data_IF_874071296817
#
_entry.id   IF_874071296817
#
_cell.length_a   1.000
_cell.length_b   1.000
_cell.length_c   1.000
_cell.angle_alpha   90.00
_cell.angle_beta   90.00
_cell.angle_gamma   90.00
#
_symmetry.space_group_name_H-M   'P 1'
#
loop_
_entity.id
_entity.type
_entity.pdbx_description
1 polymer ?
#
# COMPACT_ATOMS: atom_id res chain seq x y z
N UNK A 1 26.86 6.68 22.01
CA UNK A 1 27.80 7.68 21.31
C UNK A 1 27.36 8.67 21.94
N UNK A 2 28.21 9.82 23.10
CA UNK A 2 27.90 11.12 22.96
C UNK A 2 27.59 11.69 21.13
N UNK A 3 26.42 12.55 20.76
CA UNK A 3 26.13 13.10 19.25
C UNK A 3 25.26 11.82 18.35
N UNK A 4 24.93 10.46 19.27
CA UNK A 4 23.67 10.46 18.31
C UNK A 4 22.49 10.97 18.04
N UNK A 5 22.28 10.89 17.00
CA UNK A 5 20.77 11.99 16.75
C UNK A 5 20.01 10.76 16.33
N UNK A 6 18.83 11.23 17.38
CA UNK A 6 17.90 10.29 17.56
C UNK A 6 16.51 11.28 16.96
N UNK A 7 15.67 9.90 16.29
CA UNK A 7 14.70 10.34 15.33
C UNK A 7 13.66 9.98 15.84
N UNK A 8 12.42 10.54 16.21
CA UNK A 8 11.02 9.90 16.28
C UNK A 8 10.42 9.71 15.05
N UNK A 9 9.65 8.59 14.83
CA UNK A 9 8.82 8.80 13.70
C UNK A 9 7.12 8.46 14.75
N UNK A 10 6.66 9.28 14.27
CA UNK A 10 4.79 8.90 14.56
C UNK A 10 4.21 7.74 13.28
N UNK A 11 3.58 7.05 14.59
CA UNK A 11 3.06 6.10 13.29
C UNK A 11 0.93 6.49 13.98
N UNK A 12 0.82 7.43 12.87
CA UNK A 12 -0.96 7.47 13.27
C UNK A 12 -1.81 7.22 11.98
N UNK A 13 -2.97 7.05 12.17
CA UNK A 13 -3.90 6.64 11.47
C UNK A 13 -4.33 7.50 10.26
N UNK A 14 -4.45 9.01 10.67
CA UNK A 14 -4.70 9.88 9.59
C UNK A 14 -3.52 9.66 9.12
N UNK A 15 -1.99 9.73 8.76
CA UNK A 15 -1.36 10.23 8.11
C UNK A 15 -0.90 9.04 7.09
N UNK A 16 -1.43 7.55 7.87
CA UNK A 16 -1.06 6.38 7.34
C UNK A 16 -2.60 6.33 6.18
N UNK A 17 -3.51 6.44 6.64
CA UNK A 17 -4.72 6.69 5.58
C UNK A 17 -4.59 7.29 4.62
N UNK A 18 -4.49 8.79 4.82
CA UNK A 18 -3.67 9.53 3.73
C UNK A 18 -2.38 9.52 2.98
N UNK A 19 -1.66 8.74 2.81
CA UNK A 19 -0.61 8.44 2.08
C UNK A 19 -1.46 6.73 1.34
N UNK A 20 -1.96 6.14 1.95
CA UNK A 20 -2.61 5.22 1.25
C UNK A 20 -3.44 5.85 -0.13
N UNK A 21 -4.34 6.82 0.54
CA UNK A 21 -5.53 7.32 -0.15
C UNK A 21 -4.79 7.49 -1.48
N UNK A 22 -3.24 8.71 -1.49
CA UNK A 22 -2.81 8.91 -2.43
C UNK A 22 -2.16 8.40 -3.32
N UNK A 23 -1.30 7.26 -2.64
CA UNK A 23 -0.60 6.43 -4.07
C UNK A 23 -2.11 6.01 -4.85
N UNK A 24 -3.21 5.22 -4.23
CA UNK A 24 -4.29 4.74 -4.71
C UNK A 24 -4.78 5.64 -5.57
N UNK A 25 -5.21 7.08 -5.59
CA UNK A 25 -5.62 8.05 -6.06
C UNK A 25 -4.57 8.54 -7.53
N UNK A 26 -3.24 8.46 -7.17
CA UNK A 26 -2.31 7.84 -8.15
C UNK A 26 -2.51 7.29 -9.12
N UNK A 27 -1.97 5.90 -8.77
CA UNK A 27 -2.47 4.89 -9.60
C UNK A 27 -4.37 4.78 -10.65
N UNK A 28 -4.85 5.16 -9.83
CA UNK A 28 -6.39 5.64 -10.52
C UNK A 28 -6.21 6.45 -12.02
N UNK A 29 -5.53 7.32 -11.38
CA UNK A 29 -5.08 8.88 -12.81
C UNK A 29 -4.51 8.22 -13.90
N UNK A 30 -2.78 7.83 -12.99
CA UNK A 30 -2.22 7.11 -14.06
C UNK A 30 -2.73 6.18 -15.39
N UNK A 31 -3.82 5.38 -14.45
CA UNK A 31 -4.68 4.06 -15.48
C UNK A 31 -5.96 4.40 -15.41
N UNK A 32 -6.49 4.92 -16.15
CA UNK A 32 -8.05 5.53 -16.36
C UNK A 32 -8.63 4.33 -17.12
N UNK A 33 -8.20 3.89 -18.09
CA UNK A 33 -8.90 2.65 -18.61
C UNK A 33 -8.62 1.21 -18.24
N UNK A 34 -7.62 0.99 -17.16
CA UNK A 34 -7.34 -0.11 -16.79
C UNK A 34 -8.07 -1.07 -15.62
N UNK A 35 -8.78 -2.02 -16.16
CA UNK A 35 -9.59 -3.00 -15.07
C UNK A 35 -9.18 -3.80 -14.87
N UNK A 36 -7.95 -3.98 -13.58
CA UNK A 36 -7.39 -4.77 -12.94
C UNK A 36 -8.28 -5.99 -12.57
N UNK A 37 -7.87 -7.49 -12.89
CA UNK A 37 -8.96 -8.77 -12.91
C UNK A 37 -9.11 -8.48 -11.38
N UNK A 38 -7.59 -8.69 -10.94
CA UNK A 38 -7.58 -8.82 -9.31
C UNK A 38 -6.50 -8.01 -8.71
N UNK A 39 -6.43 -7.79 -7.15
CA UNK A 39 -4.94 -7.37 -6.52
C UNK A 39 -4.75 -8.69 -5.59
N UNK A 40 -2.95 -7.90 -4.82
CA UNK A 40 -2.59 -9.24 -3.63
C UNK A 40 -2.40 -7.59 -3.34
N UNK A 41 -2.76 -7.82 -1.90
CA UNK A 41 -2.29 -6.53 -0.61
C UNK A 41 -1.49 -7.86 0.32
N UNK A 42 -0.40 -6.75 0.58
CA UNK A 42 0.52 -7.00 1.03
C UNK A 42 0.63 -5.92 2.96
N UNK A 43 -0.17 -6.28 3.68
CA UNK A 43 -0.40 -5.16 4.86
C UNK A 43 0.83 -5.11 5.88
N UNK A 44 1.30 -4.73 6.50
CA UNK A 44 1.89 -4.62 7.77
C UNK A 44 1.36 -4.68 8.89
N UNK A 45 2.46 -5.69 9.90
CA UNK A 45 1.58 -6.13 11.22
C UNK A 45 1.23 -4.65 11.95
N UNK A 46 1.46 -3.86 11.80
CA UNK A 46 1.16 -2.65 12.53
C UNK A 46 0.05 -1.77 12.20
N UNK A 47 -0.93 -2.13 11.12
CA UNK A 47 -1.59 -1.92 10.94
C UNK A 47 -3.18 -2.54 10.79
N UNK A 48 -4.39 -2.35 10.52
CA UNK A 48 -5.70 -3.03 11.09
C UNK A 48 -6.51 -2.07 11.90
N UNK A 49 -7.22 -2.80 12.53
CA UNK A 49 -8.19 -2.32 13.61
C UNK A 49 -7.87 -1.31 14.57
N UNK A 50 -6.53 -2.34 15.33
CA UNK A 50 -5.48 -1.01 16.38
C UNK A 50 -4.79 0.53 15.99
N UNK A 51 -4.57 0.30 14.88
CA UNK A 51 -4.48 1.48 14.21
C UNK A 51 -5.77 2.64 13.66
N UNK A 52 -6.05 1.64 12.53
CA UNK A 52 -7.86 2.59 12.44
C UNK A 52 -8.92 2.73 13.01
N UNK A 53 -9.30 2.31 14.29
CA UNK A 53 -10.37 2.00 14.91
C UNK A 53 -11.27 1.38 13.84
N UNK A 54 -11.47 0.64 13.55
CA UNK A 54 -11.81 0.23 12.44
C UNK A 54 -11.64 -1.31 11.70
N UNK A 55 -12.03 -2.07 11.15
CA UNK A 55 -11.58 -3.66 10.57
C UNK A 55 -11.59 -2.92 8.98
N UNK A 56 -10.73 -3.73 8.11
CA UNK A 56 -10.86 -3.42 6.42
C UNK A 56 -10.43 -2.31 6.02
N UNK A 57 -10.09 -1.53 6.82
CA UNK A 57 -9.67 -0.28 6.41
C UNK A 57 -9.11 -0.05 5.18
N UNK A 58 -7.78 -0.78 5.20
CA UNK A 58 -7.46 -0.37 3.41
C UNK A 58 -7.49 -0.95 2.42
N UNK A 59 -8.43 -2.17 2.45
CA UNK A 59 -9.34 -2.86 1.55
C UNK A 59 -10.72 -2.16 1.23
N UNK A 60 -11.40 -1.07 1.87
CA UNK A 60 -12.70 -0.42 1.75
C UNK A 60 -11.67 0.82 1.20
N UNK A 61 -10.68 1.25 1.81
CA UNK A 61 -10.24 2.38 1.13
C UNK A 61 -9.84 2.61 -0.52
N UNK A 62 -8.69 1.23 -0.46
CA UNK A 62 -9.00 0.57 -1.98
C UNK A 62 -10.08 0.49 -2.58
N UNK A 63 -11.01 -0.26 -2.83
CA UNK A 63 -12.84 -0.75 -3.31
C UNK A 63 -13.26 0.93 -3.25
N UNK A 64 -12.94 2.20 -2.73
CA UNK A 64 -13.22 3.13 -2.76
C UNK A 64 -12.70 3.75 -4.06
N UNK A 65 -11.43 4.01 -4.39
CA UNK A 65 -11.09 4.58 -5.33
C UNK A 65 -10.33 3.86 -6.27
N UNK A 66 -10.12 2.56 -6.58
CA UNK A 66 -9.87 1.89 -7.53
C UNK A 66 -10.87 0.88 -7.45
N UNK A 67 -11.65 0.42 -7.39
CA UNK A 67 -13.00 -0.59 -7.23
C UNK A 67 -12.67 -1.71 -6.78
N UNK A 68 -14.02 -2.21 -6.82
CA UNK A 68 -14.51 -3.52 -6.24
C UNK A 68 -13.57 -4.93 -7.45
N UNK A 69 -12.38 -5.73 -6.85
CA UNK A 69 -12.41 -7.13 -7.65
C UNK A 69 -11.96 -7.94 -6.33
N UNK A 70 -11.79 -9.17 -6.79
CA UNK A 70 -10.94 -10.31 -5.86
C UNK A 70 -9.40 -9.44 -5.21
N UNK A 71 -9.23 -9.57 -3.60
CA UNK A 71 -8.52 -9.06 -3.59
C UNK A 71 -7.85 -10.14 -2.15
N UNK A 72 -6.38 -10.79 -2.35
CA UNK A 72 -5.82 -11.81 -1.56
C UNK A 72 -4.57 -10.92 -0.77
N UNK A 73 -3.73 -11.64 -0.20
CA UNK A 73 -2.41 -11.94 0.16
C UNK A 73 -2.42 -11.94 1.56
N UNK A 74 -1.33 -11.48 2.67
CA UNK A 74 -1.07 -11.66 3.89
C UNK A 74 -0.36 -10.62 4.65
N UNK A 75 -0.32 -10.91 5.50
CA UNK A 75 0.37 -9.50 6.56
C UNK A 75 1.80 -10.21 6.47
N UNK A 76 2.65 -8.85 6.77
CA UNK A 76 4.37 -8.63 6.35
C UNK A 76 4.85 -7.87 7.71
N UNK A 77 5.83 -7.73 7.48
CA UNK A 77 6.60 -6.93 8.57
C UNK A 77 7.79 -6.03 7.86
N UNK A 78 6.91 -5.21 6.99
CA UNK A 78 7.29 -4.04 6.03
C UNK A 78 8.03 -4.72 4.50
N UNK A 79 8.50 -3.64 3.93
CA UNK A 79 8.63 -4.01 2.43
C UNK A 79 10.13 -3.37 2.69
N UNK A 80 11.02 -3.97 1.05
CA UNK A 80 12.21 -3.27 0.98
C UNK A 80 11.81 -3.37 -0.24
N UNK A 81 12.91 -1.81 0.15
CA UNK A 81 12.73 -0.66 -1.26
C UNK A 81 13.33 0.41 -1.59
N UNK A 82 14.12 0.81 -2.72
CA UNK A 82 14.44 1.76 -2.53
C UNK A 82 14.41 3.03 -2.29
N UNK A 83 15.29 3.58 -1.83
CA UNK A 83 15.63 5.58 -1.24
C UNK A 83 16.68 6.04 -1.50
N UNK A 84 16.32 6.97 -3.03
CA UNK A 84 17.93 7.52 -3.17
C UNK A 84 19.40 6.61 -3.92
N UNK A 85 18.61 5.24 -4.57
CA UNK A 85 19.89 4.43 -4.75
C UNK A 85 20.51 4.04 -3.82
N UNK A 86 19.90 3.41 -2.23
CA UNK A 86 20.27 2.72 -1.26
C UNK A 86 18.71 1.53 -0.91
N UNK A 87 18.65 0.72 -0.51
CA UNK A 87 17.78 -0.44 -0.63
C UNK A 87 17.24 0.01 1.14
N UNK A 88 16.54 0.36 1.22
CA UNK A 88 15.67 0.25 3.04
C UNK A 88 14.65 -0.43 3.42
N UNK A 89 14.49 -0.66 4.60
CA UNK A 89 13.61 -1.28 5.07
C UNK A 89 12.57 -0.49 5.52
N UNK A 90 11.24 -0.54 5.03
CA UNK A 90 10.14 0.07 5.24
C UNK A 90 8.93 -0.36 6.05
N UNK A 91 9.16 -0.15 7.27
CA UNK A 91 7.77 -0.36 8.48
C UNK A 91 6.78 0.15 7.97
N UNK A 92 5.70 -0.15 8.44
CA UNK A 92 3.94 0.54 8.55
C UNK A 92 3.29 0.37 7.25
N UNK A 93 3.64 -0.36 6.44
CA UNK A 93 3.70 0.02 4.77
C UNK A 93 2.20 -1.26 4.76
N UNK A 94 1.63 -0.60 3.50
CA UNK A 94 0.34 -0.98 2.65
C UNK A 94 0.76 -1.08 1.35
N UNK A 95 1.07 -2.04 1.03
CA UNK A 95 1.52 -2.19 -0.52
C UNK A 95 0.77 -3.17 -1.56
N UNK A 96 -0.08 -2.83 -2.79
CA UNK A 96 -0.78 -3.63 -3.64
C UNK A 96 0.01 -3.79 -4.49
N UNK A 97 -0.21 -4.78 -5.12
CA UNK A 97 0.13 -5.32 -6.16
C UNK A 97 -1.18 -5.82 -7.56
N UNK A 98 -1.34 -5.24 -8.52
CA UNK A 98 -2.84 -5.47 -8.92
C UNK A 98 -1.97 -6.09 -11.06
N UNK A 99 -3.36 -6.86 -11.33
CA UNK A 99 -2.76 -7.35 -12.27
C UNK A 99 -3.72 -7.74 -13.41
N UNK A 100 -3.87 -8.20 -14.62
CA UNK A 100 -4.80 -8.04 -15.30
C UNK A 100 -3.97 -9.02 -16.31
N UNK A 101 -5.56 -9.94 -17.05
CA UNK A 101 -4.83 -10.79 -18.50
C UNK A 101 -3.86 -9.94 -19.20
N UNK A 102 -2.88 -10.68 -19.77
CA UNK A 102 -1.96 -10.14 -20.81
C UNK A 102 -2.89 -10.17 -22.17
N UNK A 103 -2.93 -8.77 -22.57
CA UNK A 103 -3.37 -8.88 -23.97
C UNK A 103 -2.57 -9.65 -24.89
N UNK A 104 -3.66 -10.43 -25.78
CA UNK A 104 -2.88 -11.22 -26.73
C UNK A 104 -1.83 -10.30 -27.26
N UNK A 105 -0.73 -10.88 -27.58
CA UNK A 105 0.23 -10.23 -28.54
C UNK A 105 0.28 -10.03 -30.01
N UNK A 106 -0.32 -9.18 -30.79
CA UNK A 106 -0.98 -9.23 -31.96
C UNK A 106 0.21 -9.82 -32.52
N UNK A 107 0.13 -10.88 -33.37
CA UNK A 107 0.93 -11.54 -34.17
C UNK A 107 1.16 -11.23 -35.66
#
# INVERSE_FOLDING_TARGET
REGQVVQFHVHDATSASAGLGASLTRYANDHPDTAPSGALLFSALGRGERLFGRVDHDTDLFQSVVGSMPVTGFFCNGEIGPVGGSTFLHGYTSSFALFSPREPTAV
#
